data_IF_446967433438
#
_entry.id   IF_446967433438
#
_cell.length_a   1.000
_cell.length_b   1.000
_cell.length_c   1.000
_cell.angle_alpha   90.00
_cell.angle_beta   90.00
_cell.angle_gamma   90.00
#
_symmetry.space_group_name_H-M   'P 1'
#
loop_
_entity.id
_entity.type
_entity.pdbx_description
1 polymer ?
#
# COMPACT_ATOMS: atom_id res chain seq x y z
N UNK A 1 17.41 0.22 0.51
CA UNK A 1 17.45 0.65 -0.86
C UNK A 1 16.31 1.38 -1.60
N UNK A 2 16.49 2.63 -2.24
CA UNK A 2 15.72 3.29 -2.25
C UNK A 2 15.17 2.95 -4.07
N UNK A 3 13.31 2.74 -3.22
CA UNK A 3 12.84 1.98 -4.43
C UNK A 3 12.56 3.51 -5.70
N UNK A 4 12.53 2.85 -7.13
CA UNK A 4 12.14 3.84 -8.04
C UNK A 4 10.94 3.82 -7.95
N UNK A 5 10.66 5.19 -8.00
CA UNK A 5 9.52 5.80 -8.06
C UNK A 5 8.42 5.25 -9.46
N UNK A 6 7.17 4.73 -9.28
CA UNK A 6 6.32 3.87 -10.27
C UNK A 6 6.33 5.00 -10.94
N UNK A 7 5.17 4.63 -12.49
CA UNK A 7 4.75 5.39 -13.51
C UNK A 7 3.67 6.40 -12.66
N UNK A 8 3.82 7.84 -12.98
CA UNK A 8 3.31 8.68 -12.25
C UNK A 8 2.07 9.10 -13.21
N UNK A 9 0.80 9.22 -12.72
CA UNK A 9 -0.80 9.10 -13.65
C UNK A 9 -1.22 10.52 -13.45
N UNK A 10 -0.46 11.30 -12.11
CA UNK A 10 -0.44 13.09 -11.84
C UNK A 10 0.82 13.61 -12.33
N UNK A 11 0.01 14.86 -12.66
CA UNK A 11 0.88 15.96 -13.23
C UNK A 11 1.57 16.74 -12.47
N UNK A 12 2.97 16.83 -12.38
CA UNK A 12 3.56 18.36 -11.40
C UNK A 12 2.49 19.24 -10.86
N UNK A 13 1.50 19.50 -11.73
CA UNK A 13 0.74 20.57 -11.18
C UNK A 13 -0.71 19.90 -10.00
N UNK A 14 -0.84 18.71 -10.50
CA UNK A 14 -1.92 18.61 -9.38
C UNK A 14 -1.13 18.00 -7.92
N UNK A 15 0.16 17.29 -8.23
CA UNK A 15 0.59 17.19 -6.56
C UNK A 15 1.22 18.50 -6.07
N UNK A 16 1.50 19.41 -6.99
CA UNK A 16 2.63 20.76 -5.79
C UNK A 16 1.30 20.95 -5.19
N UNK A 17 -0.35 21.23 -6.14
CA UNK A 17 -1.72 21.82 -5.42
C UNK A 17 -1.88 20.86 -4.04
N UNK A 18 -1.77 19.61 -4.16
CA UNK A 18 -1.86 18.56 -2.61
C UNK A 18 -0.68 19.34 -1.57
N UNK A 19 0.35 19.62 -2.06
CA UNK A 19 1.59 20.08 -1.35
C UNK A 19 0.73 21.09 -0.58
N UNK A 20 0.40 22.09 -1.39
CA UNK A 20 0.00 23.77 -1.06
C UNK A 20 -1.17 22.77 -0.06
N UNK A 21 -1.87 22.20 -0.24
CA UNK A 21 -3.20 21.78 0.69
C UNK A 21 -2.85 21.25 1.72
N UNK A 22 -1.35 20.78 2.12
CA UNK A 22 -0.48 20.39 3.50
C UNK A 22 -0.27 18.55 3.25
N UNK A 23 -0.68 17.81 1.78
CA UNK A 23 -0.19 16.84 1.56
C UNK A 23 1.32 16.37 1.99
N UNK A 24 0.98 15.46 2.65
CA UNK A 24 2.44 14.89 2.94
C UNK A 24 3.05 13.97 1.56
N UNK A 25 3.95 13.46 1.62
CA UNK A 25 4.56 12.18 0.95
C UNK A 25 3.72 11.01 0.39
N UNK A 26 3.25 10.74 1.74
CA UNK A 26 2.31 9.28 2.13
C UNK A 26 1.15 9.36 1.36
N UNK A 27 0.18 10.62 1.67
CA UNK A 27 -1.08 11.13 0.82
C UNK A 27 -0.71 11.34 -0.67
N UNK A 28 0.26 12.20 -0.84
CA UNK A 28 0.60 11.49 -2.61
C UNK A 28 0.54 10.49 -3.35
N UNK A 29 1.57 9.57 -2.73
CA UNK A 29 1.80 7.96 -3.04
C UNK A 29 0.04 7.57 -3.44
N UNK A 30 -0.62 7.58 -2.23
CA UNK A 30 -2.15 7.47 -2.01
C UNK A 30 -3.17 8.20 -3.69
N UNK A 31 -2.81 9.05 -3.72
CA UNK A 31 -3.33 9.78 -4.97
C UNK A 31 -3.26 9.40 -6.27
N UNK A 32 -1.81 9.22 -6.39
CA UNK A 32 -1.10 8.44 -7.67
C UNK A 32 -1.38 7.26 -7.89
N UNK A 33 -1.69 6.14 -6.78
CA UNK A 33 -2.51 5.04 -6.68
C UNK A 33 -3.38 5.14 -7.21
N UNK A 34 -4.45 6.55 -6.57
CA UNK A 34 -5.97 6.10 -6.84
C UNK A 34 -6.04 6.60 -9.19
N UNK A 35 -4.84 7.34 -8.96
CA UNK A 35 -5.13 8.13 -10.20
C UNK A 35 -4.64 6.72 -11.32
N UNK A 36 -3.55 6.10 -10.92
CA UNK A 36 -3.22 4.79 -11.39
C UNK A 36 -4.48 3.99 -11.69
N UNK A 37 -5.62 4.09 -10.77
CA UNK A 37 -6.72 2.83 -10.70
C UNK A 37 -7.78 3.76 -12.03
N UNK A 38 -8.01 4.83 -11.71
CA UNK A 38 -8.94 5.34 -12.71
C UNK A 38 -8.28 5.15 -13.99
N UNK A 39 -7.08 4.85 -14.16
CA UNK A 39 -5.99 5.08 -15.63
C UNK A 39 -6.45 3.40 -15.85
N UNK A 40 -6.80 2.45 -15.09
CA UNK A 40 -7.44 1.04 -14.64
C UNK A 40 -5.40 0.31 -15.16
N UNK A 41 -4.82 1.00 -14.41
CA UNK A 41 -3.21 0.43 -14.45
C UNK A 41 -3.33 -0.45 -13.14
N UNK A 42 -4.11 -1.18 -12.93
CA UNK A 42 -3.71 -2.23 -11.70
C UNK A 42 -2.00 -2.50 -11.26
N UNK A 43 -1.46 -2.88 -11.77
CA UNK A 43 -0.44 -2.82 -11.31
C UNK A 43 0.74 -1.11 -11.00
N UNK A 44 0.35 -0.76 -11.52
CA UNK A 44 0.99 0.83 -11.22
C UNK A 44 0.35 1.24 -9.92
N UNK A 45 -1.26 1.06 -9.25
CA UNK A 45 -2.26 0.92 -8.22
C UNK A 45 -1.21 0.31 -7.42
N UNK A 46 -0.53 -0.57 -7.38
CA UNK A 46 -0.41 -1.70 -6.47
C UNK A 46 1.39 -0.79 -6.21
N UNK A 47 2.25 -0.74 -7.22
CA UNK A 47 3.60 -0.08 -6.85
C UNK A 47 3.59 1.09 -6.02
N UNK A 48 2.41 1.85 -5.97
CA UNK A 48 2.37 2.95 -5.25
C UNK A 48 2.03 3.05 -4.32
N UNK A 49 0.99 2.27 -4.10
CA UNK A 49 0.28 1.56 -2.12
C UNK A 49 1.74 0.84 -1.61
N UNK A 50 2.34 -0.14 -2.41
CA UNK A 50 4.12 -0.57 -1.54
C UNK A 50 4.82 0.40 -1.28
N UNK A 51 4.47 1.19 -1.31
CA UNK A 51 5.52 2.99 -0.97
C UNK A 51 4.94 3.21 0.45
N UNK A 52 3.57 3.28 0.39
CA UNK A 52 3.32 3.53 1.55
C UNK A 52 3.30 2.80 3.52
N UNK A 53 3.52 3.37 4.42
CA UNK A 53 3.25 2.42 5.75
C UNK A 53 1.80 2.29 6.08
N UNK A 54 1.43 1.11 5.46
CA UNK A 54 -0.77 0.87 5.46
C UNK A 54 -0.60 0.40 6.72
N UNK A 55 -1.84 0.61 7.69
CA UNK A 55 -1.99 0.04 8.90
C UNK A 55 -2.34 -1.36 8.46
N UNK A 56 -2.35 -1.81 10.27
CA UNK A 56 -2.19 -3.68 9.54
C UNK A 56 -3.31 -3.83 9.23
N UNK A 57 -4.72 -4.06 9.51
CA UNK A 57 -6.16 -4.29 9.06
C UNK A 57 -5.79 -3.95 7.70
N UNK A 58 -5.36 -3.08 6.56
CA UNK A 58 -5.24 -3.03 5.29
C UNK A 58 -4.42 -4.03 4.93
N UNK A 59 -2.99 -4.22 5.60
CA UNK A 59 -2.23 -5.42 5.07
C UNK A 59 -3.15 -6.54 4.93
N UNK A 60 -3.55 -6.91 6.55
CA UNK A 60 -4.81 -8.05 6.36
C UNK A 60 -5.68 -8.38 5.07
N UNK A 61 -5.79 -7.09 4.86
CA UNK A 61 -7.22 -6.75 3.67
C UNK A 61 -6.71 -7.50 2.57
N UNK A 62 -4.77 -6.69 2.36
CA UNK A 62 -4.50 -7.83 0.67
C UNK A 62 -4.20 -8.65 1.32
N UNK A 63 -3.59 -9.43 2.39
CA UNK A 63 -3.28 -10.64 2.55
C UNK A 63 -4.73 -11.74 2.12
N UNK A 64 -5.84 -11.13 2.71
CA UNK A 64 -6.94 -12.03 2.65
C UNK A 64 -6.99 -11.86 0.88
N UNK A 65 -7.03 -11.09 0.01
CA UNK A 65 -7.46 -10.43 -1.43
C UNK A 65 -6.13 -11.39 -2.39
N UNK A 66 -5.19 -11.19 -1.61
CA UNK A 66 -4.08 -11.58 -2.97
C UNK A 66 -3.02 -12.47 -2.18
N UNK A 67 -3.16 -13.14 -0.83
CA UNK A 67 -2.14 -13.65 -0.42
C UNK A 67 -0.78 -13.37 -0.32
N UNK A 68 -0.17 -13.85 1.08
CA UNK A 68 0.97 -13.35 1.47
C UNK A 68 2.16 -13.16 0.55
N UNK A 69 2.40 -14.13 -0.62
CA UNK A 69 3.27 -13.86 -1.83
C UNK A 69 3.33 -12.74 -2.12
N UNK A 70 2.35 -12.31 -2.75
CA UNK A 70 2.00 -10.82 -3.48
C UNK A 70 2.42 -9.60 -2.55
N UNK A 71 2.43 -9.76 -0.93
CA UNK A 71 3.10 -8.69 -0.06
C UNK A 71 4.09 -8.95 -0.64
N UNK A 72 4.92 -9.97 -0.59
CA UNK A 72 6.10 -10.09 0.04
C UNK A 72 7.01 -9.57 -1.45
N UNK A 73 6.29 -10.13 -2.81
CA UNK A 73 6.63 -10.02 -3.97
C UNK A 73 6.94 -7.89 -4.46
N UNK A 74 5.50 -7.37 -4.07
CA UNK A 74 5.53 -6.14 -3.96
C UNK A 74 6.35 -5.10 -2.96
N UNK A 75 6.78 -6.00 -2.19
CA UNK A 75 7.95 -5.27 -1.20
C UNK A 75 7.16 -4.39 -0.20
N UNK A 76 5.72 -5.01 0.20
CA UNK A 76 4.54 -3.71 0.82
C UNK A 76 5.74 -3.67 2.50
N UNK A 77 5.96 -2.58 2.84
CA UNK A 77 6.11 -2.05 4.31
C UNK A 77 5.12 -3.22 4.90
N UNK A 78 5.69 -4.06 5.86
CA UNK A 78 5.30 -4.87 6.89
C UNK A 78 4.45 -4.44 8.43
N UNK A 79 5.57 -3.38 8.84
CA UNK A 79 6.51 -2.87 10.32
C UNK A 79 4.51 -2.81 11.16
N UNK A 80 3.92 -2.38 10.72
CA UNK A 80 2.71 -2.11 11.51
C UNK A 80 1.94 -3.52 11.49
N UNK A 81 1.79 -4.21 10.74
CA UNK A 81 1.06 -5.48 10.70
C UNK A 81 2.28 -6.86 11.73
N UNK A 82 3.29 -7.15 11.52
CA UNK A 82 4.21 -7.30 12.51
C UNK A 82 3.80 -7.30 13.47
N UNK A 83 3.91 -5.69 14.09
CA UNK A 83 4.04 -5.56 15.38
C UNK A 83 2.36 -5.81 15.80
N UNK A 84 1.62 -5.71 15.20
CA UNK A 84 0.07 -5.66 15.53
C UNK A 84 -0.45 -7.26 15.53
N UNK A 85 0.10 -8.26 14.75
CA UNK A 85 -0.09 -9.44 14.68
C UNK A 85 0.93 -10.86 15.02
N UNK A 86 2.10 -10.49 14.78
CA UNK A 86 3.54 -10.60 15.39
C UNK A 86 4.27 -11.03 13.38
N UNK A 87 5.51 -10.85 13.96
CA UNK A 87 6.29 -11.12 12.30
C UNK A 87 6.56 -12.01 11.47
N UNK A 88 5.64 -13.31 12.18
CA UNK A 88 4.88 -14.38 11.81
C UNK A 88 3.57 -14.47 10.94
N UNK A 89 3.05 -13.04 11.10
CA UNK A 89 1.40 -12.95 10.29
C UNK A 89 1.30 -13.36 9.01
N UNK A 90 2.23 -13.59 7.87
CA UNK A 90 2.48 -13.70 6.40
C UNK A 90 1.88 -15.18 6.20
N UNK A 91 2.46 -15.97 7.19
CA UNK A 91 2.20 -17.29 7.02
C UNK A 91 1.15 -18.05 8.30
N UNK A 92 0.95 -17.63 9.00
CA UNK A 92 -0.67 -18.15 9.63
C UNK A 92 -1.77 -17.15 9.53
N UNK A 93 -2.59 -18.19 9.65
CA UNK A 93 -4.26 -17.14 9.84
C UNK A 93 -4.27 -16.40 11.12
N UNK A 94 -5.17 -15.05 10.57
CA UNK A 94 -5.33 -14.21 11.58
C UNK A 94 -6.75 -14.12 12.45
N UNK A 95 -7.09 -14.45 13.50
CA UNK A 95 -8.40 -14.52 13.33
C UNK A 95 -8.94 -13.18 14.16
N UNK A 96 -9.53 -12.14 13.93
CA UNK A 96 -9.99 -10.94 14.51
C UNK A 96 -11.54 -11.31 14.59
N UNK A 97 -12.09 -11.64 15.84
CA UNK A 97 -13.76 -11.52 15.90
C UNK A 97 -14.27 -12.63 15.19
N UNK A 98 -13.83 -13.66 15.12
CA UNK A 98 -14.27 -15.01 14.69
C UNK A 98 -14.29 -14.84 13.15
N UNK A 99 -13.50 -13.92 12.17
CA UNK A 99 -13.25 -13.92 11.00
C UNK A 99 -11.79 -14.11 10.69
N UNK A 100 -11.73 -15.43 9.81
CA UNK A 100 -9.72 -15.79 9.26
C UNK A 100 -9.46 -15.00 7.69
N UNK A 101 -8.22 -14.32 8.33
CA UNK A 101 -8.02 -13.43 7.63
C UNK A 101 -6.14 -14.14 7.08
#
# INVERSE_FOLDING_TARGET
MKKKLPKSYMTDEQREELRAQGADHELIYLAESDAASEANDEKTTWEWLAMVELPAYGLLGIKKRRGAQFIRDMGFPTKNADEEYGPDWLDKDVIIGGHHF
#
